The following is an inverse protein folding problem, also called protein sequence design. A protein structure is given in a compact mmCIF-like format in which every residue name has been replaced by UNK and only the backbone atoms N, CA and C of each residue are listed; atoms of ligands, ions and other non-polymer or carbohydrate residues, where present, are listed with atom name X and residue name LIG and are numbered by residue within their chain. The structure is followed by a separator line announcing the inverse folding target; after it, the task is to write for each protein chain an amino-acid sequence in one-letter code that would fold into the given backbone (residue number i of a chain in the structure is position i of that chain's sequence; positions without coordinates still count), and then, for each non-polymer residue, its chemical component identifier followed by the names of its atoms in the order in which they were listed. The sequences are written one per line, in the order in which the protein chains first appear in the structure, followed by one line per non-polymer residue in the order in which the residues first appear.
data_IF_876557146121
#
_entry.id   IF_876557146121
#
_cell.length_a   1.000
_cell.length_b   1.000
_cell.length_c   1.000
_cell.angle_alpha   90.00
_cell.angle_beta   90.00
_cell.angle_gamma   90.00
#
_symmetry.space_group_name_H-M   'P 1'
#
loop_
_entity.id
_entity.type
_entity.pdbx_description
1 polymer ?
#
# COMPACT_ATOMS: atom_id res chain seq x y z
N UNK A 1 -9.79 0.30 -17.49
CA UNK A 1 -8.27 0.77 -17.15
C UNK A 1 -8.16 1.00 -15.43
N UNK A 2 -7.25 0.80 -14.55
CA UNK A 2 -7.37 1.08 -13.15
C UNK A 2 -6.32 2.12 -13.34
N UNK A 3 -6.30 3.14 -12.28
CA UNK A 3 -5.79 4.17 -11.90
C UNK A 3 -5.23 3.70 -10.84
N UNK A 4 -3.47 3.98 -11.67
CA UNK A 4 -1.93 3.54 -11.07
C UNK A 4 -2.02 4.30 -9.66
N UNK A 5 -1.72 3.76 -8.39
CA UNK A 5 -1.58 4.85 -7.27
C UNK A 5 0.05 3.97 -6.89
N UNK A 6 0.59 5.32 -6.55
CA UNK A 6 1.41 4.93 -5.52
C UNK A 6 1.49 5.44 -4.08
N UNK A 7 1.87 4.29 -2.62
CA UNK A 7 1.96 5.01 -1.54
C UNK A 7 2.82 5.33 -1.17
N UNK A 8 2.97 6.66 -0.69
CA UNK A 8 4.79 7.49 -0.26
C UNK A 8 3.81 7.42 1.26
N UNK A 9 4.29 6.75 1.84
CA UNK A 9 4.53 6.26 3.48
C UNK A 9 3.49 5.22 3.94
N UNK A 10 4.54 4.15 3.66
CA UNK A 10 3.89 2.93 4.42
C UNK A 10 3.49 3.07 6.40
N UNK A 11 3.51 3.76 7.01
CA UNK A 11 3.35 3.77 7.99
C UNK A 11 1.92 3.85 8.78
N UNK A 12 1.78 4.17 9.68
CA UNK A 12 -0.02 4.25 10.49
C UNK A 12 -0.83 3.57 9.60
N UNK A 13 -0.91 5.27 8.23
CA UNK A 13 -1.91 5.22 7.63
C UNK A 13 -1.72 4.39 6.51
N UNK A 14 -0.98 4.48 5.63
CA UNK A 14 -0.16 3.90 4.31
C UNK A 14 -0.95 2.18 4.30
N UNK A 15 -0.90 1.53 5.63
CA UNK A 15 -0.98 0.58 5.69
C UNK A 15 -2.76 -0.27 5.70
N UNK A 16 -3.38 0.78 6.30
CA UNK A 16 -4.84 0.56 6.08
C UNK A 16 -5.12 0.79 5.09
N UNK A 17 -4.84 1.70 4.37
CA UNK A 17 -4.85 2.27 2.82
C UNK A 17 -4.90 1.26 1.86
N UNK A 18 -3.74 0.81 1.51
CA UNK A 18 -3.51 -0.53 0.91
C UNK A 18 -4.69 -1.39 1.10
N UNK A 19 -4.61 -1.89 2.36
CA UNK A 19 -5.91 -3.45 2.88
C UNK A 19 -6.92 -2.43 2.15
N UNK A 20 -7.61 -1.73 2.49
CA UNK A 20 -8.97 -0.93 1.54
C UNK A 20 -8.47 -0.53 0.42
N UNK A 21 -7.86 -0.05 -0.25
CA UNK A 21 -7.63 -0.62 -2.02
C UNK A 21 -7.94 -1.68 -2.33
N UNK A 22 -7.33 -3.00 -1.50
CA UNK A 22 -7.07 -4.13 -2.29
C UNK A 22 -8.35 -4.99 -2.44
N UNK A 23 -9.02 -4.67 -1.00
CA UNK A 23 -10.55 -5.01 -0.71
C UNK A 23 -11.52 -4.56 -1.54
N UNK A 24 -11.27 -3.34 -1.57
CA UNK A 24 -13.01 -2.34 -2.19
C UNK A 24 -12.81 -1.52 -3.32
N UNK A 25 -11.53 -1.62 -3.56
CA UNK A 25 -11.51 -0.62 -4.97
C UNK A 25 -10.52 -1.08 -6.09
N UNK A 26 -11.87 -1.97 -6.80
CA UNK A 26 -10.65 -3.23 -7.99
C UNK A 26 -10.29 -2.00 -8.57
N UNK A 27 -10.64 -0.65 -9.09
CA UNK A 27 -10.29 0.66 -10.04
C UNK A 27 -9.01 1.07 -9.98
N UNK A 28 -8.64 0.65 -9.12
CA UNK A 28 -7.20 1.72 -8.28
C UNK A 28 -6.15 0.07 -8.24
N UNK A 29 -5.19 0.20 -8.81
CA UNK A 29 -3.65 -0.40 -8.99
C UNK A 29 -2.66 0.13 -8.17
N UNK A 30 -2.55 -0.36 -6.60
CA UNK A 30 -1.33 0.12 -6.49
C UNK A 30 0.17 -0.36 -6.89
N UNK A 31 0.59 0.83 -7.58
CA UNK A 31 1.89 0.11 -8.37
C UNK A 31 3.61 0.62 -7.54
N UNK A 32 3.22 0.97 -6.28
CA UNK A 32 4.85 0.88 -5.73
C UNK A 32 4.20 1.37 -4.32
N UNK A 33 5.09 1.50 -3.23
CA UNK A 33 5.03 1.84 -1.61
C UNK A 33 6.20 2.13 -1.50
N UNK A 34 6.73 3.29 -1.06
CA UNK A 34 7.76 3.89 -0.52
C UNK A 34 7.59 4.36 1.11
N UNK A 35 8.99 4.17 1.60
CA UNK A 35 9.03 4.03 3.20
C UNK A 35 10.41 3.98 3.66
N UNK A 36 10.83 4.34 4.83
CA UNK A 36 12.46 4.17 5.05
C UNK A 36 13.08 3.11 5.70
N UNK A 37 12.15 2.75 5.83
CA UNK A 37 12.35 0.95 6.20
C UNK A 37 12.14 -0.25 5.11
N UNK A 38 12.89 -1.68 4.97
CA UNK A 38 12.91 -2.40 4.28
C UNK A 38 11.45 -3.08 4.02
N UNK A 39 11.49 -4.02 2.57
CA UNK A 39 10.15 -4.73 2.02
C UNK A 39 10.03 -5.73 3.49
N UNK A 40 10.91 -6.54 3.55
CA UNK A 40 10.75 -7.63 4.99
C UNK A 40 10.06 -6.85 6.32
N UNK A 41 10.63 -5.72 6.83
CA UNK A 41 10.03 -5.50 7.49
C UNK A 41 8.97 -4.33 7.89
N UNK A 42 8.52 -4.20 6.50
CA UNK A 42 7.14 -3.43 6.05
C UNK A 42 5.74 -4.33 5.99
N UNK A 43 6.79 -5.85 5.14
CA UNK A 43 5.51 -7.32 4.81
C UNK A 43 5.27 -7.39 6.60
N UNK A 44 6.12 -7.45 7.35
CA UNK A 44 5.60 -7.93 8.62
C UNK A 44 4.94 -6.93 9.66
N UNK A 45 5.10 -5.48 9.09
CA UNK A 45 3.81 -4.74 9.91
C UNK A 45 2.48 -4.24 9.32
N UNK A 46 2.48 -5.11 7.97
CA UNK A 46 1.34 -5.06 7.49
C UNK A 46 0.43 -6.28 6.91
N UNK A 47 0.92 -7.62 8.34
CA UNK A 47 -0.35 -8.88 8.83
C UNK A 47 -1.73 -8.29 8.72
#
# INVERSE_FOLDING_TARGET
MAIRVAINGFGRIGRPVFKRIIENHKSLEVVAINDLTDAKTLAHLLK
#
